data_IF_486835776864
#
_entry.id   IF_486835776864
#
_cell.length_a   1.000
_cell.length_b   1.000
_cell.length_c   1.000
_cell.angle_alpha   90.00
_cell.angle_beta   90.00
_cell.angle_gamma   90.00
#
_symmetry.space_group_name_H-M   'P 1'
#
loop_
_entity.id
_entity.type
_entity.pdbx_description
1 polymer ?
#
# COMPACT_ATOMS: atom_id res chain seq x y z
N UNK A 1 18.45 14.00 -1.11
CA UNK A 1 16.91 13.70 -1.21
C UNK A 1 16.36 12.68 -0.97
N UNK A 2 15.68 12.29 -0.35
CA UNK A 2 15.36 10.77 -0.36
C UNK A 2 14.61 10.08 -1.25
N UNK A 3 14.03 9.81 -1.75
CA UNK A 3 13.49 8.47 -2.89
C UNK A 3 12.35 8.48 -1.86
N UNK A 4 10.99 8.94 -2.83
CA UNK A 4 10.00 8.70 -2.92
C UNK A 4 9.72 7.10 -2.31
N UNK A 5 8.61 6.53 -1.68
CA UNK A 5 8.09 5.44 -1.19
C UNK A 5 7.32 4.85 -1.61
N UNK A 6 7.46 3.28 -2.08
CA UNK A 6 6.14 2.97 -2.29
C UNK A 6 6.11 2.02 -1.19
N UNK A 7 5.12 1.65 -0.33
CA UNK A 7 5.01 0.90 0.60
C UNK A 7 4.11 0.18 0.53
N UNK A 8 4.13 -1.38 0.51
CA UNK A 8 3.51 -2.56 0.38
C UNK A 8 3.19 -3.42 1.52
N UNK A 9 2.07 -3.63 1.67
CA UNK A 9 1.39 -4.24 2.92
C UNK A 9 0.43 -5.81 2.35
N UNK A 10 0.80 -6.95 2.79
CA UNK A 10 0.39 -8.13 2.70
C UNK A 10 0.80 -9.23 4.03
N UNK A 11 -0.27 -9.85 4.45
CA UNK A 11 -0.83 -10.80 5.47
C UNK A 11 0.36 -12.27 4.99
N UNK A 12 0.35 -12.03 3.68
CA UNK A 12 1.44 -13.14 3.19
C UNK A 12 2.37 -12.67 2.70
N UNK A 13 3.44 -13.44 3.68
CA UNK A 13 4.83 -13.03 3.58
C UNK A 13 5.39 -13.57 1.87
N UNK A 14 4.88 -14.77 1.21
CA UNK A 14 5.08 -15.25 -0.04
C UNK A 14 4.81 -13.72 -0.75
N UNK A 15 3.42 -14.07 -0.94
CA UNK A 15 2.91 -13.00 -1.83
C UNK A 15 3.65 -11.57 -1.55
N UNK A 16 4.26 -11.00 -0.50
CA UNK A 16 4.62 -9.71 -0.06
C UNK A 16 6.19 -10.03 -1.03
N UNK A 17 6.43 -11.38 -0.78
CA UNK A 17 7.99 -11.01 -1.15
C UNK A 17 8.29 -11.24 -2.54
N UNK A 18 7.03 -11.59 -2.93
CA UNK A 18 7.44 -11.70 -4.81
C UNK A 18 6.67 -10.26 -5.48
N UNK A 19 6.02 -9.48 -4.39
CA UNK A 19 5.50 -8.06 -4.98
C UNK A 19 7.31 -7.20 -4.39
N UNK A 20 7.35 -7.42 -3.81
CA UNK A 20 8.12 -6.20 -3.25
C UNK A 20 10.10 -6.81 -4.08
N UNK A 21 9.78 -8.14 -4.52
CA UNK A 21 11.08 -8.22 -5.79
C UNK A 21 10.60 -7.82 -7.18
N UNK A 22 8.90 -7.71 -7.65
CA UNK A 22 8.71 -7.52 -8.62
C UNK A 22 9.39 -5.57 -8.38
N UNK A 23 8.68 -4.74 -7.66
CA UNK A 23 8.38 -3.45 -7.40
C UNK A 23 9.87 -3.27 -7.58
N UNK A 24 11.30 -3.78 -6.93
CA UNK A 24 12.49 -3.29 -7.12
C UNK A 24 13.15 -3.48 -8.09
N UNK A 25 12.81 -4.03 -8.86
CA UNK A 25 12.99 -4.73 -9.77
C UNK A 25 12.87 -3.72 -11.32
N UNK A 26 11.68 -3.02 -10.46
CA UNK A 26 11.11 -1.99 -11.64
C UNK A 26 11.68 -0.77 -11.80
N UNK A 27 11.15 -0.50 -10.04
CA UNK A 27 11.18 1.23 -9.44
C UNK A 27 12.48 1.51 -8.64
N UNK A 28 13.39 0.22 -7.87
CA UNK A 28 14.46 0.36 -7.37
C UNK A 28 15.34 1.96 -8.01
N UNK A 29 15.59 2.17 -8.82
CA UNK A 29 16.33 3.25 -9.45
C UNK A 29 15.83 4.71 -8.66
N UNK A 30 14.02 4.86 -8.64
CA UNK A 30 13.72 6.02 -8.19
C UNK A 30 12.83 5.63 -6.97
N UNK A 31 12.36 5.13 -6.31
CA UNK A 31 11.40 4.58 -5.06
C UNK A 31 12.43 3.70 -4.17
N UNK A 32 12.04 4.19 -3.10
CA UNK A 32 12.62 3.23 -2.03
C UNK A 32 10.98 2.12 -1.76
N UNK A 33 11.51 0.96 -1.77
CA UNK A 33 10.28 0.03 -1.45
C UNK A 33 10.21 -0.41 0.31
N UNK A 34 9.35 -0.19 0.74
CA UNK A 34 9.24 -0.62 2.19
C UNK A 34 7.99 -1.46 1.99
N UNK A 35 7.81 -2.64 3.11
CA UNK A 35 6.70 -3.80 3.07
C UNK A 35 6.45 -4.31 4.11
N UNK A 36 5.66 -4.46 4.76
CA UNK A 36 5.12 -5.33 6.15
C UNK A 36 4.25 -6.02 6.14
N UNK A 37 4.39 -7.47 6.73
CA UNK A 37 3.26 -8.38 6.63
C UNK A 37 1.78 -7.39 7.64
N UNK A 38 1.92 -6.66 8.51
CA UNK A 38 1.02 -5.97 9.67
C UNK A 38 0.18 -4.83 9.15
N UNK A 39 -1.09 -4.37 9.42
CA UNK A 39 -1.55 -3.06 8.97
C UNK A 39 -1.08 -2.26 10.00
N UNK A 40 -1.21 -3.11 11.29
CA UNK A 40 -0.82 -1.90 12.43
C UNK A 40 0.89 -1.53 12.77
N UNK A 41 1.49 -1.84 11.98
CA UNK A 41 2.85 -1.65 12.42
C UNK A 41 2.99 -1.02 11.14
N UNK A 42 2.39 -0.96 9.50
CA UNK A 42 2.43 -0.25 8.73
C UNK A 42 2.03 1.35 9.21
N UNK A 43 0.63 1.24 9.82
CA UNK A 43 0.26 2.69 10.38
C UNK A 43 1.22 3.52 11.09
N UNK A 44 1.93 2.53 12.25
CA UNK A 44 2.95 3.24 12.71
C UNK A 44 4.59 3.52 11.74
N UNK A 45 4.91 2.68 11.11
CA UNK A 45 5.52 3.35 10.02
C UNK A 45 5.57 4.49 9.20
N UNK A 46 4.24 4.29 8.80
CA UNK A 46 3.82 5.75 7.86
C UNK A 46 3.81 6.83 8.80
N UNK A 47 3.01 6.78 9.76
CA UNK A 47 3.13 7.97 10.87
C UNK A 47 4.84 8.55 11.08
N UNK A 48 5.61 8.05 11.68
CA UNK A 48 7.00 8.00 11.41
C UNK A 48 7.93 8.76 10.44
N UNK A 49 7.27 7.81 9.35
CA UNK A 49 7.82 8.50 8.25
C UNK A 49 7.62 9.91 7.22
N UNK A 50 6.56 10.29 7.88
CA UNK A 50 5.63 11.91 7.99
C UNK A 50 6.49 12.24 8.57
N UNK A 51 7.12 12.21 9.87
CA UNK A 51 8.10 13.26 10.99
C UNK A 51 8.95 13.08 10.53
N UNK A 52 9.74 12.32 9.96
CA UNK A 52 11.03 12.09 9.49
C UNK A 52 10.93 13.01 7.94
N UNK A 53 10.05 13.26 7.36
CA UNK A 53 9.85 14.16 6.10
C UNK A 53 10.24 12.96 4.77
N UNK A 54 10.22 12.07 4.96
CA UNK A 54 10.14 11.15 4.12
C UNK A 54 8.37 11.01 3.24
N UNK A 55 8.57 11.02 2.63
CA UNK A 55 6.87 10.83 0.89
C UNK A 55 6.65 9.64 0.83
N UNK A 56 5.59 8.84 0.75
CA UNK A 56 5.06 8.08 0.52
C UNK A 56 4.13 7.99 -1.02
N UNK A 57 5.04 7.51 -2.25
CA UNK A 57 4.16 7.95 -3.52
C UNK A 57 2.70 7.12 -3.78
N UNK A 58 2.88 5.94 -3.06
CA UNK A 58 2.16 4.93 -3.14
C UNK A 58 1.75 4.21 -2.13
N UNK A 59 0.71 3.40 -2.09
CA UNK A 59 0.84 2.19 -0.97
C UNK A 59 0.10 1.25 -1.59
N UNK A 60 0.71 -0.17 -2.08
CA UNK A 60 0.03 -0.95 -2.28
C UNK A 60 -0.26 -1.79 -1.09
N UNK A 61 -2.18 -2.22 -1.13
CA UNK A 61 -2.19 -2.85 0.06
C UNK A 61 -3.60 -4.55 -0.50
N UNK A 62 -3.07 -5.12 0.37
CA UNK A 62 -3.88 -6.68 0.14
C UNK A 62 -5.07 -6.01 0.86
N UNK A 63 -6.47 -6.43 0.25
CA UNK A 63 -7.66 -6.22 1.21
C UNK A 63 -8.07 -7.38 2.14
N UNK A 64 -7.73 -8.11 2.24
CA UNK A 64 -7.97 -9.25 3.38
C UNK A 64 -6.86 -9.49 4.30
N UNK A 65 -6.82 -8.86 5.14
CA UNK A 65 -5.80 -9.14 6.38
C UNK A 65 -6.68 -9.15 7.95
N UNK A 66 -5.91 -9.82 8.49
CA UNK A 66 -6.37 -10.08 9.73
C UNK A 66 -6.86 -8.88 10.53
N UNK A 67 -6.08 -7.79 10.63
CA UNK A 67 -6.33 -6.98 11.26
C UNK A 67 -7.26 -5.65 11.25
N UNK A 68 -7.10 -5.56 9.61
CA UNK A 68 -8.08 -4.87 9.56
C UNK A 68 -7.76 -4.70 7.67
N UNK A 69 -8.94 -4.13 7.30
CA UNK A 69 -9.01 -4.83 5.75
C UNK A 69 -8.06 -3.34 5.17
N UNK A 70 -7.97 -3.90 4.04
CA UNK A 70 -7.18 -2.90 3.16
C UNK A 70 -7.77 -1.31 2.95
N UNK A 71 -8.77 -1.54 2.87
CA UNK A 71 -9.69 -0.17 2.71
C UNK A 71 -10.05 0.63 3.91
N UNK A 72 -9.53 0.11 4.84
CA UNK A 72 -9.81 0.84 6.31
C UNK A 72 -8.43 1.32 6.65
N UNK A 73 -7.42 -0.12 6.09
CA UNK A 73 -5.80 1.12 6.39
C UNK A 73 -5.50 2.42 5.71
N UNK A 74 -6.15 2.10 4.00
CA UNK A 74 -6.28 3.15 3.14
C UNK A 74 -6.58 4.66 3.75
N UNK A 75 -7.84 4.11 4.50
CA UNK A 75 -8.57 5.51 4.83
C UNK A 75 -8.10 6.41 5.48
N UNK A 76 -6.89 5.38 6.52
CA UNK A 76 -6.03 5.89 7.99
C UNK A 76 -5.24 6.62 7.49
N UNK A 77 -4.38 5.80 6.34
CA UNK A 77 -3.27 6.60 5.85
C UNK A 77 -3.32 7.76 4.39
N UNK A 78 -4.70 7.80 4.14
CA UNK A 78 -4.34 9.01 3.47
C UNK A 78 -4.92 10.26 4.55
N UNK A 79 -5.35 9.88 5.80
CA UNK A 79 -4.81 11.53 6.43
C UNK A 79 -3.45 11.63 6.65
N UNK A 80 -2.96 10.75 6.62
CA UNK A 80 -1.38 11.17 7.10
C UNK A 80 -0.77 11.26 5.34
N UNK A 81 -1.01 11.10 4.22
CA UNK A 81 -0.39 11.14 2.97
C UNK A 81 -1.39 10.87 1.75
N UNK A 82 -2.33 12.99 2.09
CA UNK A 82 -3.71 12.64 1.04
C UNK A 82 -3.22 12.34 -0.62
N UNK A 83 -1.86 12.66 -0.86
CA UNK A 83 -1.15 12.37 -2.61
C UNK A 83 -1.09 11.38 -2.18
N UNK A 84 -1.17 10.54 -1.83
CA UNK A 84 -0.39 9.25 -2.22
C UNK A 84 -1.25 8.71 -2.79
N UNK A 85 -0.98 7.84 -3.78
CA UNK A 85 -1.49 7.02 -4.65
C UNK A 85 -1.94 5.55 -3.86
N UNK A 86 -3.29 5.18 -3.83
CA UNK A 86 -3.52 4.01 -3.62
C UNK A 86 -4.25 3.00 -4.05
N UNK A 87 -3.32 1.84 -4.45
CA UNK A 87 -3.88 0.42 -4.54
C UNK A 87 -3.82 -0.66 -4.10
N UNK A 88 -5.01 -1.34 -4.41
CA UNK A 88 -5.68 -2.25 -3.70
C UNK A 88 -5.90 -3.89 -4.21
N UNK A 89 -5.18 -4.13 -3.43
CA UNK A 89 -5.11 -5.90 -4.30
C UNK A 89 -5.96 -7.19 -3.79
N UNK A 90 -6.82 -7.30 -4.58
CA UNK A 90 -8.02 -7.92 -4.29
C UNK A 90 -8.47 -9.10 -5.11
N UNK A 91 -9.11 -10.13 -4.80
CA UNK A 91 -10.49 -10.93 -5.45
C UNK A 91 -11.09 -10.48 -6.27
N UNK A 92 -11.69 -10.52 -7.20
CA UNK A 92 -12.59 -9.95 -8.20
C UNK A 92 -13.77 -9.47 -7.06
N UNK A 93 -14.31 -10.37 -6.05
CA UNK A 93 -15.46 -10.16 -5.38
C UNK A 93 -15.39 -8.94 -4.59
N UNK A 94 -13.95 -8.79 -4.16
CA UNK A 94 -13.88 -7.83 -3.15
C UNK A 94 -13.34 -6.86 -3.94
N UNK A 95 -13.31 -6.97 -5.30
CA UNK A 95 -13.34 -5.81 -5.78
C UNK A 95 -14.02 -4.66 -6.01
N UNK A 96 -15.31 -4.87 -6.10
CA UNK A 96 -16.77 -4.16 -5.91
C UNK A 96 -17.07 -4.02 -5.19
N UNK A 97 -16.64 -4.77 -3.99
CA UNK A 97 -17.07 -3.62 -2.58
C UNK A 97 -15.82 -2.52 -2.05
N UNK A 98 -14.86 -2.85 -2.64
CA UNK A 98 -13.44 -1.94 -2.34
C UNK A 98 -13.87 -0.58 -3.29
N UNK A 99 -14.42 -0.99 -4.51
CA UNK A 99 -15.04 0.65 -5.14
C UNK A 99 -16.01 1.31 -4.56
N UNK A 100 -16.68 0.21 -3.87
CA UNK A 100 -17.74 0.83 -2.89
C UNK A 100 -17.42 2.03 -1.73
N UNK A 101 -16.33 1.77 -1.19
CA UNK A 101 -15.91 1.54 -0.11
C UNK A 101 -14.86 3.28 -0.14
N UNK A 102 -14.44 3.17 -1.86
CA UNK A 102 -13.39 4.18 -1.44
C UNK A 102 -13.75 5.01 -2.82
N UNK A 103 -12.81 6.24 -3.10
CA UNK A 103 -13.53 6.56 -4.09
C UNK A 103 -12.55 5.88 -5.34
N UNK A 104 -13.21 5.63 -6.77
CA UNK A 104 -12.84 5.36 -7.96
C UNK A 104 -11.65 5.59 -8.36
N UNK A 105 -10.79 6.88 -7.90
CA UNK A 105 -9.76 7.42 -8.28
C UNK A 105 -8.56 6.66 -7.76
N UNK A 106 -8.92 6.02 -6.50
CA UNK A 106 -7.86 5.67 -5.53
C UNK A 106 -7.65 4.24 -6.24
N UNK A 107 -8.08 3.40 -7.03
CA UNK A 107 -8.18 2.32 -7.36
C UNK A 107 -8.00 1.80 -8.69
N UNK A 108 -6.50 1.07 -8.12
CA UNK A 108 -5.33 1.17 -9.78
C UNK A 108 -5.97 -0.44 -9.84
N UNK A 109 -6.32 -0.44 -11.20
CA UNK A 109 -6.36 -1.76 -11.53
C UNK A 109 -5.12 -2.65 -11.49
N UNK A 110 -4.70 -3.31 -11.07
CA UNK A 110 -4.02 -3.76 -11.36
C UNK A 110 -3.76 -5.08 -11.70
N UNK A 111 -3.85 -5.28 -11.90
CA UNK A 111 -3.67 -6.38 -13.09
C UNK A 111 -3.38 -7.43 -12.26
N UNK A 112 -3.21 -8.41 -12.43
CA UNK A 112 -2.74 -9.37 -11.64
C UNK A 112 -1.28 -9.28 -11.10
N UNK A 113 -1.57 -9.79 -10.66
CA UNK A 113 -0.27 -9.74 -9.98
C UNK A 113 -0.14 -11.42 -9.96
#
# INVERSE_FOLDING_TARGET
MNKPIIFSIDDDPQVLRAISRDLKSQYNAEYKIISTTSANEALEAVTDLKNSGDTVAMFLVDQRMPEMEGVDFLQKAIKIYPDAKRVLLTAYSDTVAAIKAINVNLWCKLKKI
#
